data_IF_223412230146
#
_entry.id   IF_223412230146
#
_cell.length_a   1.000
_cell.length_b   1.000
_cell.length_c   1.000
_cell.angle_alpha   90.00
_cell.angle_beta   90.00
_cell.angle_gamma   90.00
#
_symmetry.space_group_name_H-M   'P 1'
#
loop_
_entity.id
_entity.type
_entity.pdbx_description
1 polymer ?
#
# COMPACT_ATOMS: atom_id res chain seq x y z
N UNK A 1 -71.80 -85.94 26.40
CA UNK A 1 -71.57 -84.54 25.56
C UNK A 1 -71.03 -82.88 26.08
N UNK A 2 -71.63 -82.61 27.22
CA UNK A 2 -71.07 -81.69 27.83
C UNK A 2 -69.75 -81.47 28.91
N UNK A 3 -69.44 -82.90 28.96
CA UNK A 3 -67.91 -83.45 29.92
C UNK A 3 -67.30 -83.75 29.30
N UNK A 4 -66.76 -83.53 28.00
CA UNK A 4 -65.53 -84.08 27.37
C UNK A 4 -64.22 -82.90 27.67
N UNK A 5 -63.52 -83.06 28.25
CA UNK A 5 -62.24 -82.51 28.45
C UNK A 5 -61.87 -81.63 27.15
N UNK A 6 -61.98 -82.51 26.08
CA UNK A 6 -61.36 -82.01 24.51
C UNK A 6 -62.23 -80.74 24.72
N UNK A 7 -63.57 -80.63 24.70
CA UNK A 7 -64.68 -79.44 24.42
C UNK A 7 -64.27 -77.95 24.64
N UNK A 8 -63.54 -78.24 26.40
CA UNK A 8 -63.34 -77.22 27.01
C UNK A 8 -62.10 -76.56 26.92
N UNK A 9 -61.09 -77.21 26.28
CA UNK A 9 -59.83 -77.24 26.41
C UNK A 9 -59.84 -76.65 24.29
N UNK A 10 -60.70 -77.24 23.46
CA UNK A 10 -61.09 -75.96 22.08
C UNK A 10 -61.47 -74.51 22.48
N UNK A 11 -62.58 -74.61 23.69
CA UNK A 11 -63.30 -72.95 24.33
C UNK A 11 -62.03 -72.20 24.83
N UNK A 12 -61.25 -73.32 25.55
CA UNK A 12 -60.15 -72.20 25.87
C UNK A 12 -59.41 -71.49 24.94
N UNK A 13 -59.27 -72.86 24.39
CA UNK A 13 -57.85 -72.17 22.91
C UNK A 13 -58.07 -70.38 22.11
N UNK A 14 -59.90 -71.14 21.51
CA UNK A 14 -60.38 -70.16 20.74
C UNK A 14 -60.25 -68.81 21.94
N UNK A 15 -60.99 -68.97 23.16
CA UNK A 15 -60.44 -67.46 24.20
C UNK A 15 -59.30 -66.65 23.95
N UNK A 16 -58.66 -68.29 24.24
CA UNK A 16 -57.01 -67.16 24.43
C UNK A 16 -56.34 -66.83 23.08
N UNK A 17 -56.73 -67.39 21.72
CA UNK A 17 -56.59 -66.87 20.49
C UNK A 17 -57.37 -65.55 20.14
N UNK A 18 -58.20 -65.36 20.48
CA UNK A 18 -59.17 -64.00 20.24
C UNK A 18 -58.52 -62.95 20.94
N UNK A 19 -58.24 -63.57 22.24
CA UNK A 19 -57.34 -62.32 23.22
C UNK A 19 -56.39 -61.87 22.66
N UNK A 20 -55.28 -62.88 22.04
CA UNK A 20 -54.08 -62.42 22.00
C UNK A 20 -54.08 -62.06 20.43
N UNK A 21 -54.51 -62.66 19.91
CA UNK A 21 -54.55 -62.02 18.47
C UNK A 21 -55.21 -60.44 18.37
N UNK A 22 -55.55 -59.53 18.85
CA UNK A 22 -55.51 -58.07 18.54
C UNK A 22 -54.12 -57.66 19.41
N UNK A 23 -53.36 -57.99 20.63
CA UNK A 23 -52.41 -57.78 21.03
C UNK A 23 -51.57 -58.12 19.72
N UNK A 24 -51.02 -59.14 19.58
CA UNK A 24 -50.33 -59.26 18.52
C UNK A 24 -50.42 -58.39 17.11
N UNK A 25 -51.50 -58.37 16.96
CA UNK A 25 -51.55 -57.56 14.91
C UNK A 25 -51.39 -56.25 15.63
N UNK A 26 -51.65 -55.78 16.64
CA UNK A 26 -51.06 -54.29 16.84
C UNK A 26 -49.79 -53.86 17.39
N UNK A 27 -49.07 -54.78 17.60
CA UNK A 27 -47.53 -54.84 17.97
C UNK A 27 -46.92 -54.97 16.46
N UNK A 28 -47.83 -56.03 16.08
CA UNK A 28 -46.89 -56.33 14.43
C UNK A 28 -47.08 -55.30 13.60
N UNK A 29 -48.16 -54.47 13.67
CA UNK A 29 -48.21 -53.03 12.75
C UNK A 29 -47.76 -51.86 13.41
N UNK A 30 -47.50 -51.52 14.02
CA UNK A 30 -46.50 -50.38 15.34
C UNK A 30 -45.80 -50.79 14.98
N UNK A 31 -45.03 -52.09 14.69
CA UNK A 31 -43.43 -52.36 14.46
C UNK A 31 -43.34 -52.20 13.56
N UNK A 32 -43.97 -52.04 12.12
CA UNK A 32 -43.84 -52.38 10.97
C UNK A 32 -43.92 -50.61 10.36
N UNK A 33 -45.20 -49.70 11.18
CA UNK A 33 -45.09 -48.62 10.87
C UNK A 33 -43.95 -47.62 11.56
N UNK A 34 -43.21 -48.17 12.64
CA UNK A 34 -42.10 -47.60 13.29
C UNK A 34 -40.69 -47.58 12.59
N UNK A 35 -40.43 -48.54 11.81
CA UNK A 35 -39.56 -49.50 10.79
C UNK A 35 -39.89 -48.33 9.49
N UNK A 36 -41.09 -48.05 9.07
CA UNK A 36 -41.22 -47.24 7.68
C UNK A 36 -41.02 -45.81 7.96
N UNK A 37 -41.51 -45.35 9.07
CA UNK A 37 -41.35 -44.17 9.67
C UNK A 37 -40.07 -43.70 9.67
N UNK A 38 -38.89 -44.23 10.15
CA UNK A 38 -37.78 -44.55 10.31
C UNK A 38 -36.86 -44.23 8.94
N UNK A 39 -37.49 -44.86 8.40
CA UNK A 39 -36.90 -45.23 6.77
C UNK A 39 -37.26 -43.64 6.11
N UNK A 40 -38.10 -43.47 6.27
CA UNK A 40 -38.54 -42.21 5.64
C UNK A 40 -37.97 -41.09 5.90
N UNK A 41 -37.71 -41.03 7.23
CA UNK A 41 -36.99 -39.89 8.24
C UNK A 41 -35.62 -39.80 7.78
N UNK A 42 -35.19 -41.21 8.00
CA UNK A 42 -33.77 -41.24 6.71
C UNK A 42 -33.07 -40.80 5.61
N UNK A 43 -34.35 -40.99 5.12
CA UNK A 43 -34.54 -40.90 3.69
C UNK A 43 -34.68 -39.21 3.12
N UNK A 44 -35.71 -38.41 4.34
CA UNK A 44 -35.46 -36.96 4.19
C UNK A 44 -34.21 -36.55 4.72
N UNK A 45 -33.89 -36.81 5.93
CA UNK A 45 -32.59 -36.38 6.42
C UNK A 45 -31.43 -36.28 5.07
N UNK A 46 -31.02 -37.90 4.30
CA UNK A 46 -30.55 -37.82 3.44
C UNK A 46 -30.53 -36.62 2.23
N UNK A 47 -31.56 -36.69 1.50
CA UNK A 47 -32.03 -35.87 0.91
C UNK A 47 -31.99 -33.95 1.35
N UNK A 48 -32.01 -33.83 2.53
CA UNK A 48 -32.05 -32.43 2.81
C UNK A 48 -30.42 -32.58 3.23
N UNK A 49 -29.61 -33.32 3.49
CA UNK A 49 -27.93 -33.18 3.31
C UNK A 49 -27.41 -33.28 2.44
N UNK A 50 -27.87 -33.73 1.25
CA UNK A 50 -27.98 -33.65 -0.56
C UNK A 50 -28.22 -32.38 -1.04
N UNK A 51 -29.16 -31.92 -0.49
CA UNK A 51 -29.43 -30.55 -1.23
C UNK A 51 -28.76 -29.60 -0.49
N UNK A 52 -28.54 -29.42 1.12
CA UNK A 52 -27.23 -28.69 1.71
C UNK A 52 -25.67 -28.55 0.76
N UNK A 53 -25.29 -29.82 0.92
CA UNK A 53 -24.14 -30.01 0.68
C UNK A 53 -23.62 -29.88 -1.47
N UNK A 54 -25.37 -29.47 -2.01
CA UNK A 54 -25.18 -29.17 -3.54
C UNK A 54 -25.14 -27.45 -3.16
N UNK A 55 -25.87 -27.36 -2.23
CA UNK A 55 -25.61 -25.49 -2.23
C UNK A 55 -24.75 -25.26 -1.70
N UNK A 56 -24.24 -25.50 -0.65
CA UNK A 56 -22.88 -25.39 0.26
C UNK A 56 -21.90 -25.13 -1.42
N UNK A 57 -21.71 -26.25 -2.30
CA UNK A 57 -21.00 -26.68 -2.99
C UNK A 57 -21.05 -25.37 -4.35
N UNK A 58 -22.27 -25.14 -4.44
CA UNK A 58 -22.22 -24.08 -5.50
C UNK A 58 -22.26 -22.61 -5.00
N UNK A 59 -22.16 -22.35 -4.02
CA UNK A 59 -21.85 -21.15 -2.79
C UNK A 59 -19.89 -21.35 -3.19
N UNK A 60 -19.24 -22.25 -2.95
CA UNK A 60 -17.63 -22.41 -2.94
C UNK A 60 -17.64 -22.06 -4.14
N UNK A 61 -18.18 -22.72 -5.32
CA UNK A 61 -17.70 -22.38 -6.46
C UNK A 61 -18.30 -20.84 -7.10
N UNK A 62 -19.14 -20.05 -6.15
CA UNK A 62 -19.51 -18.77 -6.51
C UNK A 62 -18.57 -17.63 -6.12
N UNK A 63 -18.36 -18.43 -5.10
CA UNK A 63 -17.14 -17.59 -3.76
C UNK A 63 -15.74 -17.78 -4.47
N UNK A 64 -15.16 -18.73 -5.29
CA UNK A 64 -13.96 -18.82 -5.91
C UNK A 64 -13.67 -18.14 -6.98
N UNK A 65 -15.05 -18.31 -7.68
CA UNK A 65 -15.08 -17.28 -9.01
C UNK A 65 -14.90 -15.73 -9.30
N UNK A 66 -15.78 -15.21 -7.92
CA UNK A 66 -15.69 -13.90 -7.37
C UNK A 66 -14.42 -13.63 -6.57
N UNK A 67 -13.94 -14.18 -6.00
CA UNK A 67 -12.14 -14.12 -5.22
C UNK A 67 -11.28 -14.56 -6.55
N UNK A 68 -11.39 -14.78 -7.93
CA UNK A 68 -10.28 -14.77 -8.74
C UNK A 68 -10.75 -13.23 -9.58
N UNK A 69 -11.51 -13.10 -9.88
CA UNK A 69 -12.06 -11.90 -10.44
C UNK A 69 -11.74 -10.52 -9.71
N UNK A 70 -12.00 -10.32 -8.81
CA UNK A 70 -11.65 -9.48 -7.40
C UNK A 70 -10.12 -9.29 -7.39
N UNK A 71 -9.04 -10.72 -7.54
CA UNK A 71 -7.96 -10.89 -7.38
C UNK A 71 -7.21 -10.11 -8.64
N UNK A 72 -7.86 -10.31 -9.90
CA UNK A 72 -7.15 -9.63 -10.42
C UNK A 72 -7.68 -8.02 -11.43
N UNK A 73 -8.83 -7.85 -10.41
CA UNK A 73 -9.26 -6.29 -10.54
C UNK A 73 -8.39 -5.62 -9.51
N UNK A 74 -7.76 -6.27 -8.63
CA UNK A 74 -6.97 -6.09 -7.69
C UNK A 74 -5.06 -5.94 -8.33
N UNK A 75 -5.29 -6.86 -9.25
CA UNK A 75 -3.80 -7.00 -9.93
C UNK A 75 -3.80 -5.67 -11.18
N UNK A 76 -5.14 -5.58 -11.83
CA UNK A 76 -4.96 -4.60 -12.69
C UNK A 76 -5.16 -3.45 -12.04
N UNK A 77 -5.69 -2.68 -11.03
CA UNK A 77 -5.69 -1.67 -10.72
C UNK A 77 -3.78 -1.13 -9.67
N UNK A 78 -3.58 -2.78 -9.41
CA UNK A 78 -1.96 -2.22 -8.75
C UNK A 78 -0.83 -2.03 -10.25
N UNK A 79 -1.14 -2.67 -11.54
CA UNK A 79 -0.45 -2.17 -12.45
C UNK A 79 -0.29 -0.86 -13.10
N UNK A 80 -1.96 -0.13 -12.96
CA UNK A 80 -2.05 0.75 -13.44
C UNK A 80 -1.74 1.88 -12.69
N UNK A 81 -1.70 1.60 -11.37
CA UNK A 81 -0.78 2.79 -10.27
C UNK A 81 0.25 2.34 -10.19
N UNK A 82 0.98 1.64 -10.49
CA UNK A 82 2.25 1.11 -10.30
C UNK A 82 2.82 2.32 -11.74
N UNK A 83 2.01 2.04 -12.88
CA UNK A 83 2.79 3.13 -14.42
C UNK A 83 2.41 4.59 -13.93
N UNK A 84 0.92 4.71 -12.86
CA UNK A 84 1.05 6.25 -12.71
C UNK A 84 1.93 6.48 -12.01
N UNK A 85 2.54 6.16 -10.71
CA UNK A 85 3.75 6.15 -9.94
C UNK A 85 5.01 6.93 -10.38
N UNK A 86 4.79 5.59 -11.16
CA UNK A 86 6.16 5.93 -12.75
C UNK A 86 6.36 7.17 -13.26
N UNK A 87 5.32 7.65 -14.05
CA UNK A 87 4.83 8.17 -15.10
C UNK A 87 5.08 9.65 -14.30
N UNK A 88 4.26 9.81 -12.93
CA UNK A 88 4.49 10.93 -11.78
C UNK A 88 5.97 11.05 -11.60
N UNK A 89 6.80 10.21 -10.99
CA UNK A 89 8.13 9.98 -10.43
C UNK A 89 9.04 10.85 -11.53
N UNK A 90 8.47 9.93 -13.00
CA UNK A 90 9.77 10.54 -13.89
C UNK A 90 9.26 11.75 -14.46
N UNK A 91 8.41 12.58 -14.17
CA UNK A 91 8.16 14.00 -14.28
C UNK A 91 9.08 14.30 -13.11
N UNK A 92 8.68 14.35 -11.80
CA UNK A 92 9.62 14.83 -10.83
C UNK A 92 10.73 14.69 -10.95
N UNK A 93 11.57 13.92 -11.25
CA UNK A 93 12.57 13.68 -11.68
C UNK A 93 13.57 14.18 -12.52
N UNK A 94 12.72 14.28 -13.52
CA UNK A 94 13.31 15.32 -14.97
C UNK A 94 13.13 17.25 -14.25
N UNK A 95 11.73 17.47 -13.45
CA UNK A 95 11.85 19.04 -13.38
C UNK A 95 13.26 19.14 -11.75
N UNK A 96 13.19 17.96 -11.07
CA UNK A 96 14.26 17.91 -10.10
C UNK A 96 15.45 18.30 -10.99
N UNK A 97 15.88 17.41 -11.91
CA UNK A 97 17.48 17.62 -12.42
C UNK A 97 17.19 19.07 -13.19
N UNK A 98 16.26 19.31 -13.67
CA UNK A 98 16.39 20.80 -14.58
C UNK A 98 16.76 21.60 -13.44
N UNK A 99 15.82 21.79 -12.18
CA UNK A 99 16.44 22.99 -11.25
C UNK A 99 17.90 22.88 -10.85
N UNK A 100 18.10 21.37 -11.04
CA UNK A 100 19.22 21.47 -10.05
C UNK A 100 20.66 22.28 -11.26
N UNK A 101 20.42 21.56 -12.16
CA UNK A 101 20.71 22.16 -13.45
C UNK A 101 21.16 23.72 -13.47
N UNK A 102 19.58 24.46 -13.72
CA UNK A 102 20.13 26.03 -13.29
C UNK A 102 20.34 26.38 -12.10
N UNK A 103 20.44 25.91 -10.98
CA UNK A 103 21.22 26.28 -9.97
C UNK A 103 22.60 25.85 -10.05
N UNK A 104 23.11 24.88 -11.26
CA UNK A 104 24.37 25.04 -11.35
C UNK A 104 25.00 25.94 -11.61
N UNK A 105 24.24 26.18 -13.14
CA UNK A 105 24.65 26.88 -13.74
C UNK A 105 24.95 28.70 -13.12
N UNK A 106 23.70 28.52 -12.92
CA UNK A 106 24.04 30.19 -11.85
C UNK A 106 24.92 30.01 -10.69
N UNK A 107 25.37 29.24 -10.43
CA UNK A 107 26.54 29.04 -9.03
C UNK A 107 27.80 29.09 -9.93
N UNK A 108 27.73 28.28 -11.21
CA UNK A 108 29.04 28.49 -12.11
C UNK A 108 29.32 30.23 -12.89
N UNK A 109 27.95 30.53 -12.62
CA UNK A 109 28.11 32.01 -13.40
C UNK A 109 28.58 33.21 -11.87
N UNK A 110 27.99 32.81 -11.17
CA UNK A 110 28.25 33.29 -9.50
C UNK A 110 29.48 33.39 -9.29
N UNK A 111 30.26 32.37 -9.75
CA UNK A 111 31.94 32.06 -9.27
C UNK A 111 32.27 32.73 -10.03
N UNK A 112 32.26 32.12 -11.58
CA UNK A 112 33.35 33.41 -12.79
C UNK A 112 33.57 35.06 -12.15
N UNK A 113 31.83 36.00 -12.07
CA UNK A 113 32.00 36.98 -11.47
C UNK A 113 32.71 37.29 -10.34
N UNK A 114 33.06 36.16 -9.41
CA UNK A 114 33.59 36.62 -7.96
C UNK A 114 35.08 36.46 -8.52
N UNK A 115 35.64 35.44 -9.16
CA UNK A 115 36.59 35.03 -10.09
C UNK A 115 37.55 36.56 -10.63
N UNK A 116 36.46 36.96 -11.48
CA UNK A 116 36.76 37.96 -12.58
C UNK A 116 36.65 39.32 -11.24
N UNK A 117 36.03 39.46 -10.31
CA UNK A 117 36.58 40.79 -9.14
C UNK A 117 37.71 40.59 -8.88
N UNK A 118 37.85 39.13 -8.40
CA UNK A 118 39.21 38.98 -7.56
C UNK A 118 40.64 39.18 -8.41
N UNK A 119 40.70 38.88 -9.24
CA UNK A 119 41.51 39.46 -10.21
C UNK A 119 41.67 40.77 -10.44
N UNK A 120 40.40 41.39 -11.12
CA UNK A 120 40.51 43.08 -11.02
C UNK A 120 41.08 43.85 -9.39
N UNK A 121 40.60 43.16 -8.41
CA UNK A 121 41.21 43.45 -7.20
C UNK A 121 42.78 43.27 -7.10
N UNK A 122 43.07 42.40 -7.17
CA UNK A 122 44.78 42.21 -7.51
C UNK A 122 45.52 43.00 -8.19
N UNK A 123 44.60 43.05 -9.46
CA UNK A 123 45.45 44.14 -10.99
C UNK A 123 45.50 45.73 -9.91
N UNK A 124 44.30 45.89 -9.65
CA UNK A 124 44.33 47.28 -8.91
C UNK A 124 45.84 46.96 -7.56
N UNK A 125 45.69 46.33 -6.82
CA UNK A 125 46.36 46.50 -5.71
C UNK A 125 47.88 46.05 -7.03
N UNK A 126 48.69 45.51 -7.33
CA UNK A 126 49.71 45.38 -8.36
C UNK A 126 49.82 46.46 -8.92
N UNK A 127 48.94 47.51 -9.53
CA UNK A 127 49.47 49.17 -10.26
C UNK A 127 49.73 49.73 -9.50
N UNK A 128 48.63 49.82 -8.42
CA UNK A 128 49.22 50.95 -6.83
C UNK A 128 50.84 50.20 -6.20
N UNK A 129 51.18 49.37 -6.08
CA UNK A 129 52.50 48.82 -5.52
C UNK A 129 53.14 49.30 -6.77
N UNK A 130 53.16 49.12 -8.10
CA UNK A 130 54.14 49.75 -9.09
C UNK A 130 54.44 51.01 -9.32
N UNK A 131 53.24 51.70 -8.84
CA UNK A 131 52.95 53.23 -8.84
C UNK A 131 53.57 54.09 -7.67
N UNK A 132 53.26 53.34 -6.68
CA UNK A 132 54.45 53.48 -5.61
C UNK A 132 56.08 52.95 -5.64
N UNK A 133 56.39 52.23 -6.28
CA UNK A 133 57.63 52.12 -6.74
C UNK A 133 58.10 53.26 -7.55
N UNK A 134 57.68 53.41 -8.38
CA UNK A 134 57.45 54.10 -9.62
C UNK A 134 58.04 56.00 -9.12
N UNK A 135 56.58 56.03 -8.44
CA UNK A 135 57.14 57.24 -7.53
C UNK A 135 58.79 57.30 -6.56
N UNK A 136 58.34 56.35 -5.55
CA UNK A 136 59.68 55.96 -5.09
C UNK A 136 61.04 56.73 -5.70
N UNK A 137 61.28 55.59 -6.64
CA UNK A 137 62.32 55.81 -7.93
C UNK A 137 62.76 57.09 -8.49
N UNK A 138 61.14 58.53 -8.89
CA UNK A 138 61.35 59.41 -9.56
C UNK A 138 61.12 60.39 -8.75
N UNK A 139 60.71 60.30 -7.10
CA UNK A 139 61.66 61.73 -6.52
C UNK A 139 62.91 61.76 -6.22
N UNK A 140 63.31 62.97 -7.44
CA UNK A 140 64.80 63.31 -6.79
C UNK A 140 64.50 64.22 -5.76
N UNK A 141 65.81 65.28 -5.10
CA UNK A 141 65.53 66.03 -4.10
C UNK A 141 64.60 67.35 -4.49
N UNK A 142 64.43 68.02 -5.49
CA UNK A 142 63.87 68.99 -5.73
C UNK A 142 62.46 68.88 -5.81
N UNK A 143 61.79 67.95 -6.57
CA UNK A 143 60.29 67.55 -6.47
C UNK A 143 59.64 67.10 -4.96
N UNK A 144 60.84 66.46 -3.77
CA UNK A 144 60.68 66.25 -2.37
C UNK A 144 60.37 67.68 -1.96
N UNK A 145 61.20 68.44 -2.40
CA UNK A 145 61.06 69.96 -1.64
C UNK A 145 60.10 70.60 -1.98
N UNK A 146 59.43 70.48 -3.54
CA UNK A 146 58.34 70.86 -3.53
C UNK A 146 56.83 70.39 -3.12
N UNK A 147 56.74 68.94 -2.94
CA UNK A 147 56.29 68.49 -2.37
C UNK A 147 55.56 68.60 -0.83
N UNK A 148 56.62 68.97 -0.40
CA UNK A 148 56.78 69.68 1.30
C UNK A 148 56.60 71.38 1.28
N UNK A 149 56.58 71.85 0.22
CA UNK A 149 55.88 72.93 0.25
C UNK A 149 54.45 73.49 -0.16
N UNK A 150 54.19 72.37 -1.16
CA UNK A 150 52.76 72.31 -1.75
C UNK A 150 52.05 71.96 -0.24
N UNK A 151 52.21 70.60 0.26
CA UNK A 151 51.58 70.50 1.61
C UNK A 151 51.79 70.96 2.84
N UNK A 152 52.87 72.02 2.94
CA UNK A 152 52.55 73.01 3.85
C UNK A 152 51.97 74.25 3.39
N UNK A 153 51.32 74.71 2.11
CA UNK A 153 50.75 75.88 1.93
C UNK A 153 49.24 74.94 1.22
N UNK A 154 48.86 73.99 1.39
CA UNK A 154 47.34 73.26 1.68
C UNK A 154 46.58 73.25 3.02
N UNK A 155 47.50 73.22 3.91
CA UNK A 155 47.43 73.20 5.29
C UNK A 155 46.39 74.32 5.92
N UNK A 156 46.45 75.49 5.28
CA UNK A 156 45.45 76.45 5.56
C UNK A 156 44.19 76.24 4.77
N UNK A 157 44.10 75.49 3.57
CA UNK A 157 42.84 75.68 2.99
C UNK A 157 42.13 74.70 3.32
N UNK A 158 42.38 73.68 3.85
CA UNK A 158 41.30 72.46 4.72
C UNK A 158 40.86 73.19 5.91
N UNK A 159 41.60 74.05 6.72
CA UNK A 159 41.05 73.91 7.87
C UNK A 159 39.85 75.27 7.76
N UNK A 160 39.59 76.19 6.85
CA UNK A 160 38.30 76.56 7.00
C UNK A 160 36.96 75.62 6.48
#
# INVERSE_FOLDING_TARGET
MFADPTFWVAVSFVLFVALTFKMVWQKATTALDARANEIRNRLEEAQNLREEAQAAKANYQRLQRDALKEAEAILAHAREEAKRMREEGEKKLEASLARREQLAIEKIAAAEAKALQDVREQMVDLAMAATRQLIESNIDGAVRSRLVADAVAEIPTRLQ
#
